data_IF_408490464644
#
_entry.id   IF_408490464644
#
_cell.length_a   1.000
_cell.length_b   1.000
_cell.length_c   1.000
_cell.angle_alpha   90.00
_cell.angle_beta   90.00
_cell.angle_gamma   90.00
#
_symmetry.space_group_name_H-M   'P 1'
#
loop_
_entity.id
_entity.type
_entity.pdbx_description
1 polymer ?
#
# COMPACT_ATOMS: atom_id res chain seq x y z
N UNK A 1 -16.48 10.71 9.61
CA UNK A 1 -15.47 10.86 8.43
C UNK A 1 -14.45 10.77 8.97
N UNK A 2 -13.51 10.30 8.15
CA UNK A 2 -11.88 10.69 8.38
C UNK A 2 -11.11 11.01 7.18
N UNK A 3 -10.00 11.83 7.65
CA UNK A 3 -9.65 12.44 6.01
C UNK A 3 -8.06 11.16 6.46
N UNK A 4 -7.90 10.89 5.04
CA UNK A 4 -6.76 10.18 4.78
C UNK A 4 -5.89 10.65 3.71
N UNK A 5 -4.50 10.83 3.77
CA UNK A 5 -3.62 11.17 2.86
C UNK A 5 -3.23 10.68 2.65
N UNK A 6 -2.46 10.82 1.45
CA UNK A 6 -1.51 9.51 0.53
C UNK A 6 -0.73 10.01 -0.66
N UNK A 7 0.27 9.36 -0.72
CA UNK A 7 1.38 9.54 -1.89
C UNK A 7 1.07 8.06 -2.79
N UNK A 8 1.14 8.51 -3.94
CA UNK A 8 0.17 7.23 -5.38
C UNK A 8 1.74 7.31 -6.02
N UNK A 9 2.35 6.16 -6.59
CA UNK A 9 3.33 6.06 -8.06
C UNK A 9 2.99 4.86 -8.13
N UNK A 10 4.40 4.13 -9.08
CA UNK A 10 3.47 2.80 -9.76
C UNK A 10 4.28 1.47 -8.91
N UNK A 11 4.07 0.59 -8.84
CA UNK A 11 4.48 -0.31 -8.15
C UNK A 11 6.01 -0.23 -7.89
N UNK A 12 6.70 -0.34 -9.07
CA UNK A 12 7.83 -0.54 -9.10
C UNK A 12 8.70 0.41 -8.42
N UNK A 13 8.50 1.55 -8.82
CA UNK A 13 9.09 2.77 -7.90
C UNK A 13 9.06 2.81 -6.48
N UNK A 14 7.71 2.29 -6.08
CA UNK A 14 8.07 2.76 -4.34
C UNK A 14 8.23 1.77 -3.81
N UNK A 15 8.35 0.27 -4.46
CA UNK A 15 8.25 -1.22 -4.00
C UNK A 15 10.01 -1.79 -4.58
N UNK A 16 10.44 -1.35 -5.80
CA UNK A 16 11.47 -1.80 -6.02
C UNK A 16 13.21 -1.08 -5.86
N UNK A 17 12.35 0.17 -6.33
CA UNK A 17 13.27 1.45 -6.87
C UNK A 17 13.59 2.43 -5.33
N UNK A 18 13.25 2.44 -4.73
CA UNK A 18 13.23 3.26 -3.58
C UNK A 18 13.29 2.41 -2.69
N UNK A 19 14.32 3.04 -1.33
CA UNK A 19 14.81 2.00 -0.06
C UNK A 19 13.55 2.65 0.30
N UNK A 20 11.90 2.30 0.68
CA UNK A 20 11.40 2.23 1.79
C UNK A 20 10.80 1.71 2.98
N UNK A 21 11.56 0.18 2.88
CA UNK A 21 11.16 -0.71 3.46
C UNK A 21 11.79 -0.61 4.78
N UNK A 22 13.31 -0.04 4.57
CA UNK A 22 13.79 0.25 5.96
C UNK A 22 12.96 1.38 7.10
N UNK A 23 12.76 2.51 6.06
CA UNK A 23 11.64 3.26 6.56
C UNK A 23 10.59 3.36 7.38
N UNK A 24 9.67 2.21 6.77
CA UNK A 24 8.66 1.93 7.33
C UNK A 24 8.83 0.95 8.36
N UNK A 25 9.76 -0.21 8.02
CA UNK A 25 9.83 -0.67 9.29
C UNK A 25 10.47 -0.27 10.97
N UNK A 26 11.27 1.05 10.55
CA UNK A 26 11.31 2.14 11.72
C UNK A 26 10.78 2.70 12.17
N UNK A 27 10.03 3.38 11.45
CA UNK A 27 8.32 4.02 11.86
C UNK A 27 7.71 3.16 12.84
N UNK A 28 7.80 1.94 11.85
CA UNK A 28 6.76 1.05 12.94
C UNK A 28 7.47 0.61 14.33
N UNK A 29 8.34 0.45 14.56
CA UNK A 29 9.59 0.38 15.88
C UNK A 29 9.00 1.36 16.72
N UNK A 30 9.17 2.41 16.21
CA UNK A 30 8.97 3.59 16.80
C UNK A 30 7.82 3.90 17.25
N UNK A 31 6.73 3.80 16.77
CA UNK A 31 5.27 3.53 17.00
C UNK A 31 4.76 2.95 17.84
N UNK A 32 5.31 1.35 17.93
CA UNK A 32 5.32 0.57 19.46
C UNK A 32 6.31 1.09 20.06
N UNK A 33 7.23 1.32 20.38
CA UNK A 33 8.22 1.36 21.36
C UNK A 33 7.57 2.96 21.86
N UNK A 34 6.53 3.59 21.38
CA UNK A 34 5.82 4.94 21.68
C UNK A 34 4.07 4.43 22.52
N UNK A 35 4.21 3.34 22.38
CA UNK A 35 2.69 2.71 22.57
C UNK A 35 1.71 3.63 21.33
N UNK A 36 1.98 3.79 20.49
CA UNK A 36 1.19 4.78 19.25
C UNK A 36 0.45 3.58 18.53
N UNK A 37 -0.94 4.00 18.46
CA UNK A 37 -1.58 2.86 17.13
C UNK A 37 -1.20 3.45 16.03
N UNK A 38 -0.10 2.38 15.08
CA UNK A 38 -0.35 2.56 13.63
C UNK A 38 -1.47 3.44 12.87
N UNK A 39 -0.93 4.43 12.31
CA UNK A 39 -1.73 5.28 11.40
C UNK A 39 -0.98 5.23 9.97
N UNK A 40 -0.60 4.69 9.32
CA UNK A 40 0.16 4.77 8.27
C UNK A 40 -0.08 3.31 7.50
N UNK A 41 0.08 2.80 6.24
CA UNK A 41 -0.39 1.73 5.46
C UNK A 41 0.31 1.77 4.13
N UNK A 42 0.65 0.76 3.90
CA UNK A 42 1.16 0.59 2.78
C UNK A 42 0.15 -0.12 1.75
N UNK A 43 -0.09 0.46 0.22
CA UNK A 43 -1.63 -0.56 -0.02
C UNK A 43 -0.73 -0.39 -1.93
N UNK A 44 -0.94 -1.84 -2.08
CA UNK A 44 -0.71 -2.31 -3.63
C UNK A 44 -2.06 -2.30 -3.92
N UNK A 45 -2.32 -1.47 -5.21
CA UNK A 45 -3.31 -1.66 -6.14
C UNK A 45 -4.47 -0.89 -5.17
N UNK A 46 -4.33 0.22 -4.59
CA UNK A 46 -5.60 0.37 -3.69
C UNK A 46 -6.66 0.88 -4.24
N UNK A 47 -7.94 -0.04 -4.03
CA UNK A 47 -9.25 -0.10 -4.77
C UNK A 47 -9.91 1.81 -4.62
N UNK A 48 -9.27 2.52 -3.23
CA UNK A 48 -9.73 4.03 -3.84
C UNK A 48 -9.64 4.54 -4.72
N UNK A 49 -8.44 4.19 -5.84
CA UNK A 49 -7.91 4.71 -7.40
C UNK A 49 -9.31 4.78 -8.24
N UNK A 50 -10.10 3.55 -8.08
CA UNK A 50 -11.16 3.39 -9.08
C UNK A 50 -12.10 4.27 -8.74
N UNK A 51 -12.14 4.57 -7.84
CA UNK A 51 -13.47 5.67 -7.21
C UNK A 51 -13.44 6.97 -8.37
N UNK A 52 -14.71 7.63 -9.08
CA UNK A 52 -14.87 8.22 -10.07
C UNK A 52 -14.23 9.77 -10.19
N UNK A 53 -14.15 9.93 -9.03
CA UNK A 53 -13.47 11.51 -8.45
C UNK A 53 -12.04 11.13 -8.41
N UNK A 54 -11.21 10.14 -8.74
CA UNK A 54 -9.64 9.46 -8.64
C UNK A 54 -9.48 9.31 -10.41
N UNK A 55 -10.60 9.55 -11.24
CA UNK A 55 -10.20 8.98 -12.61
C UNK A 55 -9.51 9.99 -13.25
N UNK A 56 -8.90 11.25 -12.99
CA UNK A 56 -8.04 11.94 -13.94
C UNK A 56 -6.62 11.06 -13.16
N UNK A 57 -6.42 11.08 -12.02
CA UNK A 57 -5.56 11.14 -10.75
C UNK A 57 -4.69 9.16 -11.81
N UNK A 58 -5.47 8.24 -11.95
CA UNK A 58 -5.63 7.01 -11.75
C UNK A 58 -5.00 7.45 -13.62
N UNK A 59 -5.44 7.66 -14.51
CA UNK A 59 -4.53 8.03 -15.87
C UNK A 59 -3.53 8.04 -16.01
N UNK A 60 -3.14 9.23 -14.66
CA UNK A 60 -1.99 9.66 -14.52
C UNK A 60 -0.75 8.93 -14.13
N UNK A 61 -1.04 8.15 -13.46
CA UNK A 61 -0.15 7.33 -12.14
C UNK A 61 0.09 5.79 -13.39
N UNK A 62 1.10 5.09 -13.48
CA UNK A 62 1.75 4.28 -13.86
C UNK A 62 0.55 3.06 -13.43
N UNK A 63 0.36 2.21 -13.97
CA UNK A 63 0.15 0.90 -13.47
C UNK A 63 0.90 -0.25 -13.67
N UNK A 64 0.90 -1.39 -12.68
CA UNK A 64 0.02 -1.50 -11.51
C UNK A 64 1.05 -0.24 -10.49
N UNK A 65 -0.38 0.08 -9.74
CA UNK A 65 0.27 1.13 -8.75
C UNK A 65 0.19 0.85 -7.45
N UNK A 66 0.79 1.75 -6.21
CA UNK A 66 0.88 1.07 -4.94
C UNK A 66 0.63 2.73 -4.12
N UNK A 67 0.15 2.95 -2.95
CA UNK A 67 -0.17 4.41 -2.06
C UNK A 67 0.80 3.96 -0.93
N UNK A 68 0.81 4.27 -0.57
CA UNK A 68 1.24 5.19 1.06
C UNK A 68 0.52 5.88 1.57
N UNK A 69 -0.75 5.16 2.73
CA UNK A 69 -1.78 6.00 2.93
C UNK A 69 -1.51 6.20 4.29
N UNK A 70 -1.95 7.88 5.14
CA UNK A 70 -1.71 7.48 6.47
C UNK A 70 -3.19 8.77 6.90
N UNK A 71 -2.92 8.91 8.52
CA UNK A 71 -4.20 9.59 8.63
C UNK A 71 -3.35 11.38 8.80
N UNK A 72 -1.91 10.60 9.25
CA UNK A 72 -1.17 11.83 9.60
C UNK A 72 -0.33 12.96 7.75
N UNK A 73 -0.72 13.43 7.91
CA UNK A 73 -0.52 14.61 6.41
C UNK A 73 0.95 14.96 6.10
N UNK A 74 1.34 15.57 7.84
CA UNK A 74 2.96 15.96 7.91
C UNK A 74 3.82 14.67 7.35
N UNK A 75 3.49 13.52 7.73
CA UNK A 75 4.15 12.31 6.75
C UNK A 75 4.12 12.00 5.87
N UNK A 76 3.31 11.74 5.11
CA UNK A 76 2.55 12.13 3.40
C UNK A 76 3.32 13.71 2.80
N UNK A 77 3.53 14.39 3.35
CA UNK A 77 3.97 15.14 2.89
C UNK A 77 5.37 15.27 3.07
N UNK A 78 6.15 14.72 3.74
CA UNK A 78 7.23 14.67 3.86
C UNK A 78 7.81 13.25 2.73
N UNK A 79 7.25 12.11 2.88
CA UNK A 79 7.04 11.19 1.46
C UNK A 79 7.22 12.31 0.39
N UNK A 80 6.26 12.70 0.32
CA UNK A 80 6.61 13.93 -0.87
C UNK A 80 7.58 14.14 -1.21
N UNK A 81 7.99 14.53 -0.57
CA UNK A 81 9.46 15.72 -0.57
C UNK A 81 10.56 15.24 -0.81
N UNK A 82 10.47 13.54 0.14
CA UNK A 82 11.47 12.53 -0.08
C UNK A 82 11.52 12.11 -1.44
N UNK A 83 10.06 11.52 -1.80
CA UNK A 83 10.35 10.90 -3.16
C UNK A 83 10.48 11.59 -4.57
N UNK A 84 9.77 12.86 -4.43
CA UNK A 84 9.55 13.76 -5.87
C UNK A 84 8.75 13.43 -6.79
N UNK A 85 8.69 12.36 -7.09
CA UNK A 85 7.89 11.98 -8.75
C UNK A 85 6.56 11.37 -8.13
N UNK A 86 5.72 11.37 -7.01
CA UNK A 86 5.01 10.85 -6.46
C UNK A 86 3.92 12.08 -6.51
N UNK A 87 2.79 11.00 -6.86
CA UNK A 87 1.50 11.69 -6.73
C UNK A 87 0.65 12.21 -5.33
N UNK A 88 0.59 13.48 -4.96
CA UNK A 88 0.19 13.26 -3.21
C UNK A 88 -1.61 13.72 -3.09
N UNK A 89 -2.31 13.36 -2.30
CA UNK A 89 -3.36 13.58 -2.51
C UNK A 89 -4.05 13.73 -0.65
N UNK A 90 -5.26 13.35 -0.78
CA UNK A 90 -6.42 13.55 0.31
C UNK A 90 -7.60 12.78 -0.10
N UNK A 91 -8.09 12.01 0.74
CA UNK A 91 -9.93 11.81 0.47
C UNK A 91 -10.26 11.81 1.99
N UNK A 92 -11.69 11.43 2.12
CA UNK A 92 -12.49 11.06 3.15
C UNK A 92 -12.93 9.42 2.89
N UNK A 93 -12.78 9.12 3.89
CA UNK A 93 -13.33 7.44 4.44
C UNK A 93 -14.26 7.57 5.46
N UNK A 94 -15.32 6.42 5.35
CA UNK A 94 -15.74 5.66 4.13
C UNK A 94 -16.97 6.57 3.94
N UNK A 95 -16.92 6.20 2.43
CA UNK A 95 -17.96 7.00 2.00
C UNK A 95 -18.34 5.91 0.46
N UNK A 96 -19.93 6.30 0.21
CA UNK A 96 -20.52 5.46 -0.86
C UNK A 96 -19.38 5.32 -1.79
N UNK A 97 -18.59 5.83 -2.53
CA UNK A 97 -17.47 5.97 -3.72
C UNK A 97 -16.19 5.31 -2.66
N UNK A 98 -16.11 5.21 -1.38
CA UNK A 98 -14.84 4.28 -1.26
C UNK A 98 -15.01 4.35 0.01
N UNK A 99 -15.78 2.32 0.26
CA UNK A 99 -16.54 2.58 1.40
C UNK A 99 -15.29 1.86 2.15
N UNK A 100 -14.18 1.20 1.68
CA UNK A 100 -12.73 0.86 2.88
C UNK A 100 -11.47 1.57 2.21
N UNK A 101 -11.09 2.45 2.70
CA UNK A 101 -10.12 3.42 2.36
C UNK A 101 -8.88 2.27 2.41
N UNK A 102 -8.01 1.31 2.98
CA UNK A 102 -7.48 0.69 2.66
C UNK A 102 -7.29 -0.90 2.23
N UNK A 103 -8.46 -0.99 1.08
CA UNK A 103 -8.77 -1.86 0.32
C UNK A 103 -7.60 -2.21 -0.79
N UNK A 104 -7.22 -2.98 -0.91
CA UNK A 104 -5.90 -3.58 -1.57
C UNK A 104 -7.06 -4.87 -2.73
N UNK A 105 -6.67 -4.26 -4.54
CA UNK A 105 -7.37 -5.21 -6.11
C UNK A 105 -6.24 -6.39 -6.16
N UNK A 106 -5.00 -6.18 -5.71
CA UNK A 106 -4.28 -7.42 -5.61
C UNK A 106 -4.60 -8.43 -5.27
N UNK A 107 -4.88 -9.76 -6.42
CA UNK A 107 -5.14 -11.14 -5.34
C UNK A 107 -4.24 -11.34 -4.54
N UNK A 108 -4.74 -11.89 -3.62
CA UNK A 108 -4.67 -12.47 -1.89
C UNK A 108 -3.57 -13.81 -3.26
N UNK A 109 -2.32 -14.07 -3.04
CA UNK A 109 -1.96 -15.20 -3.46
C UNK A 109 -2.23 -16.17 -2.56
N UNK A 110 -3.11 -17.33 -2.59
CA UNK A 110 -3.54 -17.72 -1.63
C UNK A 110 -2.51 -19.46 -2.22
N UNK A 111 -2.17 -19.74 -1.18
CA UNK A 111 -1.23 -20.61 -1.35
C UNK A 111 -1.31 -22.52 -1.83
N UNK A 112 -2.58 -21.88 -2.76
CA UNK A 112 -3.23 -23.13 -3.52
C UNK A 112 -3.03 -23.64 -4.77
N UNK A 113 -2.10 -23.18 -5.15
CA UNK A 113 -1.23 -23.40 -6.52
C UNK A 113 -0.15 -23.72 -6.14
N UNK A 114 0.28 -24.31 -5.14
CA UNK A 114 1.46 -25.93 -5.22
C UNK A 114 1.01 -26.72 -5.95
N UNK A 115 1.80 -27.10 -7.08
CA UNK A 115 1.33 -27.80 -8.47
C UNK A 115 1.23 -29.63 -7.33
N UNK A 116 0.85 -30.50 -8.05
CA UNK A 116 1.06 -31.46 -7.05
C UNK A 116 1.73 -32.31 -7.65
N UNK A 117 2.85 -31.86 -7.90
CA UNK A 117 4.08 -32.28 -8.31
C UNK A 117 4.58 -31.90 -7.18
N UNK A 118 4.82 -30.55 -6.34
CA UNK A 118 5.48 -29.86 -5.40
C UNK A 118 5.08 -30.75 -3.80
N UNK A 119 3.47 -30.99 -4.06
CA UNK A 119 3.93 -32.07 -2.54
C UNK A 119 3.72 -32.87 -2.26
N UNK A 120 4.51 -33.82 -3.74
CA UNK A 120 5.28 -34.98 -3.83
C UNK A 120 6.16 -35.40 -3.45
N UNK A 121 7.25 -33.98 -3.18
CA UNK A 121 8.45 -33.87 -2.89
C UNK A 121 8.75 -33.14 -1.41
N UNK A 122 7.85 -32.50 -1.04
CA UNK A 122 7.86 -32.36 0.18
C UNK A 122 7.52 -33.39 1.63
N UNK A 123 7.04 -34.37 1.13
CA UNK A 123 6.60 -35.95 1.59
C UNK A 123 7.43 -37.05 1.17
N UNK A 124 8.92 -37.22 0.97
CA UNK A 124 9.98 -37.67 0.49
C UNK A 124 10.83 -37.80 1.41
N UNK A 125 11.26 -36.31 2.13
CA UNK A 125 12.19 -36.32 2.97
C UNK A 125 12.31 -36.77 4.22
N UNK A 126 11.33 -36.98 4.96
CA UNK A 126 11.00 -38.37 6.28
C UNK A 126 11.16 -39.53 6.05
N UNK A 127 11.88 -40.31 5.39
CA UNK A 127 12.29 -41.74 5.70
C UNK A 127 14.04 -41.50 5.43
#
# INVERSE_FOLDING_TARGET
MTTYYYVLASQRFLLEEEPLDEVLRERTRDYQEKNKEVDFWLVKQPAFIEAPEFAEIRAKCPQPSAAIISKNSEFITWLKLRLEYVIKGEFEAPSPTIPEPLASLEPVSSPLHMSEQEAKKANSLDI
#
